data_IF_693673238414
#
_entry.id   IF_693673238414
#
_cell.length_a   1.000
_cell.length_b   1.000
_cell.length_c   1.000
_cell.angle_alpha   90.00
_cell.angle_beta   90.00
_cell.angle_gamma   90.00
#
_symmetry.space_group_name_H-M   'P 1'
#
loop_
_entity.id
_entity.type
_entity.pdbx_description
1 polymer ?
#
# COMPACT_ATOMS: atom_id res chain seq x y z
N UNK A 1 21.45 43.78 49.56
CA UNK A 1 20.76 42.53 50.74
C UNK A 1 20.83 40.98 49.40
N UNK A 2 22.41 40.66 49.24
CA UNK A 2 22.23 39.62 48.14
C UNK A 2 22.78 38.42 49.22
N UNK A 3 22.07 37.50 49.39
CA UNK A 3 22.77 36.60 50.42
C UNK A 3 23.32 35.70 49.20
N UNK A 4 24.51 35.61 49.40
CA UNK A 4 25.49 34.36 48.63
C UNK A 4 25.73 33.22 49.59
N UNK A 5 24.24 32.01 48.54
CA UNK A 5 24.88 31.08 49.16
C UNK A 5 26.03 30.09 48.99
N UNK A 6 26.85 30.00 49.45
CA UNK A 6 28.25 29.49 50.04
C UNK A 6 28.36 28.28 49.37
N UNK A 7 28.11 27.74 48.63
CA UNK A 7 28.09 26.18 47.97
C UNK A 7 30.09 25.59 48.74
N UNK A 8 29.54 25.09 49.78
CA UNK A 8 30.63 24.00 50.28
C UNK A 8 30.92 23.20 49.22
N UNK A 9 32.01 23.48 48.32
CA UNK A 9 32.84 22.07 47.41
C UNK A 9 32.77 21.31 49.01
N UNK A 10 32.50 20.33 48.31
CA UNK A 10 33.12 18.85 49.31
C UNK A 10 34.54 19.33 49.10
N UNK A 11 35.19 19.11 50.21
CA UNK A 11 36.90 18.72 50.08
C UNK A 11 36.95 17.93 49.14
N UNK A 12 37.54 18.26 48.35
CA UNK A 12 37.76 17.03 47.01
C UNK A 12 38.61 15.85 47.91
N UNK A 13 38.67 14.92 47.77
CA UNK A 13 38.81 13.39 48.61
C UNK A 13 40.74 13.57 48.89
N UNK A 14 41.31 13.75 49.83
CA UNK A 14 42.85 14.05 50.28
C UNK A 14 43.14 12.78 49.75
N UNK A 15 44.06 12.28 48.71
CA UNK A 15 44.61 11.18 48.26
C UNK A 15 45.41 10.76 49.59
N UNK A 16 44.86 9.27 50.18
CA UNK A 16 45.98 9.01 51.39
C UNK A 16 47.36 9.42 51.11
N UNK A 17 47.82 9.68 52.21
CA UNK A 17 49.16 9.93 52.22
C UNK A 17 49.76 8.53 51.86
N UNK A 18 50.94 8.15 51.56
CA UNK A 18 51.75 6.95 51.47
C UNK A 18 51.90 6.51 53.09
N UNK A 19 51.84 7.45 54.39
CA UNK A 19 52.36 7.00 55.66
C UNK A 19 51.03 6.43 55.98
N UNK A 20 49.70 6.85 55.27
CA UNK A 20 48.29 6.74 55.79
C UNK A 20 47.79 5.41 55.57
N UNK A 21 48.06 4.71 54.36
CA UNK A 21 47.53 3.16 53.58
C UNK A 21 47.91 2.72 54.90
N UNK A 22 47.02 1.14 54.51
CA UNK A 22 47.71 -0.16 55.85
C UNK A 22 48.19 -0.70 55.17
N UNK A 23 49.61 -0.81 55.64
CA UNK A 23 50.81 -1.93 55.23
C UNK A 23 50.47 -2.59 54.86
N UNK A 24 50.79 -3.18 53.28
CA UNK A 24 50.55 -4.38 53.05
C UNK A 24 51.22 -5.59 54.31
N UNK A 25 50.30 -6.55 54.76
CA UNK A 25 50.89 -7.47 55.82
C UNK A 25 52.46 -8.38 55.08
N UNK A 26 53.39 -8.72 55.40
CA UNK A 26 54.41 -8.66 54.93
C UNK A 26 54.52 -10.13 54.52
N UNK A 27 53.67 -11.05 54.60
CA UNK A 27 53.41 -12.17 54.21
C UNK A 27 52.43 -12.07 52.43
N UNK A 28 52.00 -11.36 52.23
CA UNK A 28 51.03 -10.95 51.12
C UNK A 28 52.14 -9.85 50.24
N UNK A 29 52.79 -9.18 50.66
CA UNK A 29 53.75 -8.46 50.10
C UNK A 29 55.07 -9.73 49.28
N UNK A 30 55.31 -10.47 49.98
CA UNK A 30 56.12 -11.79 50.02
C UNK A 30 55.45 -12.42 48.95
N UNK A 31 54.23 -12.51 48.69
CA UNK A 31 53.68 -13.40 47.94
C UNK A 31 53.61 -12.89 46.32
N UNK A 32 53.07 -11.94 46.67
CA UNK A 32 53.20 -10.93 45.38
C UNK A 32 54.87 -10.88 44.54
N UNK A 33 55.70 -10.34 45.53
CA UNK A 33 56.66 -10.84 45.31
C UNK A 33 57.51 -11.57 44.47
N UNK A 34 56.92 -13.15 45.28
CA UNK A 34 57.53 -14.40 44.58
C UNK A 34 56.28 -14.88 43.56
N UNK A 35 55.28 -13.96 42.89
CA UNK A 35 54.06 -14.30 42.16
C UNK A 35 54.68 -14.74 40.99
N UNK A 36 54.59 -15.95 40.44
CA UNK A 36 55.31 -16.63 39.47
C UNK A 36 53.78 -16.70 38.56
N UNK A 37 54.53 -15.55 37.35
CA UNK A 37 53.09 -15.64 36.21
C UNK A 37 52.87 -16.43 35.73
N UNK A 38 53.90 -17.92 35.64
CA UNK A 38 53.77 -19.14 34.97
C UNK A 38 52.78 -20.17 35.33
N UNK A 39 52.28 -19.88 36.94
CA UNK A 39 50.84 -20.72 37.77
C UNK A 39 49.51 -19.68 37.10
N UNK A 40 49.43 -19.03 35.86
CA UNK A 40 48.40 -18.37 35.65
C UNK A 40 48.03 -19.80 34.72
N UNK A 41 46.78 -19.64 34.05
CA UNK A 41 46.53 -21.12 33.05
C UNK A 41 46.39 -19.87 32.33
N UNK A 42 47.24 -20.39 30.72
CA UNK A 42 47.48 -19.39 29.87
C UNK A 42 46.29 -19.66 28.77
N UNK A 43 45.73 -18.67 28.41
CA UNK A 43 44.38 -18.72 27.42
C UNK A 43 45.44 -19.02 26.42
N UNK A 44 44.73 -20.04 25.63
CA UNK A 44 44.77 -20.56 23.74
C UNK A 44 44.40 -19.52 23.48
N UNK A 45 45.16 -18.40 22.50
CA UNK A 45 44.54 -17.57 21.35
C UNK A 45 44.88 -18.21 19.82
N UNK A 46 43.40 -18.50 19.77
CA UNK A 46 43.60 -19.07 17.71
C UNK A 46 43.33 -18.10 16.89
N UNK A 47 44.71 -17.31 15.87
CA UNK A 47 44.75 -16.86 14.81
C UNK A 47 44.42 -17.68 13.72
N UNK A 48 43.51 -17.37 13.17
CA UNK A 48 42.84 -18.58 11.89
C UNK A 48 43.30 -17.92 10.81
N UNK A 49 44.75 -18.10 10.37
CA UNK A 49 45.53 -18.07 9.26
C UNK A 49 45.23 -19.35 8.02
N UNK A 50 43.88 -19.39 8.32
CA UNK A 50 43.87 -20.43 6.63
C UNK A 50 44.32 -20.10 5.36
N UNK A 51 45.28 -21.54 4.74
CA UNK A 51 46.01 -21.32 3.89
C UNK A 51 44.81 -21.47 3.01
N UNK A 52 44.72 -20.93 1.22
CA UNK A 52 43.88 -21.44 0.25
C UNK A 52 43.87 -23.14 0.63
N UNK A 53 42.87 -23.94 0.11
CA UNK A 53 42.68 -25.17 0.01
C UNK A 53 43.51 -25.61 -1.23
N UNK A 54 43.78 -27.09 -1.16
CA UNK A 54 44.30 -27.41 -2.87
C UNK A 54 42.83 -27.27 -3.84
N UNK A 55 41.73 -27.23 -3.63
CA UNK A 55 40.66 -27.04 -4.58
C UNK A 55 40.47 -25.44 -4.54
N UNK A 56 40.83 -24.66 -3.55
CA UNK A 56 40.84 -23.25 -4.26
C UNK A 56 41.77 -22.82 -5.20
N UNK A 57 43.02 -23.59 -5.37
CA UNK A 57 44.33 -23.31 -5.99
C UNK A 57 43.59 -24.13 -7.40
N UNK A 58 43.68 -25.20 -7.32
CA UNK A 58 42.90 -25.77 -8.70
C UNK A 58 41.73 -25.00 -9.30
N UNK A 59 40.74 -24.56 -8.51
CA UNK A 59 39.72 -23.68 -9.02
C UNK A 59 40.35 -22.61 -9.73
N UNK A 60 40.75 -21.70 -9.50
CA UNK A 60 42.05 -20.42 -10.07
C UNK A 60 42.83 -20.97 -11.37
N UNK A 61 43.09 -22.18 -10.65
CA UNK A 61 43.89 -22.28 -12.47
C UNK A 61 42.93 -22.55 -13.25
N UNK A 62 42.02 -23.36 -12.61
CA UNK A 62 41.06 -23.81 -14.28
C UNK A 62 40.63 -22.43 -14.43
N UNK A 63 39.71 -21.32 -14.22
CA UNK A 63 39.88 -20.04 -14.31
C UNK A 63 40.74 -18.99 -14.86
N UNK A 64 41.82 -19.19 -14.71
CA UNK A 64 42.96 -18.55 -15.45
C UNK A 64 43.34 -18.55 -16.55
N UNK A 65 43.15 -20.32 -16.52
CA UNK A 65 44.04 -21.35 -18.37
C UNK A 65 42.05 -21.14 -18.99
N UNK A 66 40.90 -20.57 -18.68
CA UNK A 66 40.00 -19.99 -19.22
C UNK A 66 40.04 -19.36 -19.58
N UNK A 67 40.56 -18.08 -19.36
CA UNK A 67 40.42 -16.33 -19.60
C UNK A 67 41.61 -16.43 -20.40
N UNK A 68 42.84 -16.89 -20.16
CA UNK A 68 44.06 -17.07 -21.02
C UNK A 68 43.70 -17.16 -22.18
N UNK A 69 42.64 -18.45 -22.21
CA UNK A 69 41.99 -19.09 -23.97
C UNK A 69 41.48 -18.49 -24.41
N UNK A 70 40.29 -17.71 -23.79
CA UNK A 70 39.29 -16.77 -24.30
C UNK A 70 40.44 -15.44 -24.82
N UNK A 71 41.31 -15.00 -24.46
CA UNK A 71 42.39 -13.64 -25.03
C UNK A 71 42.90 -14.02 -25.92
N UNK A 72 43.39 -14.92 -25.65
CA UNK A 72 44.23 -15.65 -26.77
C UNK A 72 43.47 -16.62 -27.97
N UNK A 73 42.11 -16.48 -27.99
CA UNK A 73 41.70 -17.10 -28.38
C UNK A 73 41.54 -15.98 -30.17
N UNK A 74 41.91 -16.54 -31.28
CA UNK A 74 42.18 -16.23 -32.92
C UNK A 74 40.67 -16.53 -33.28
N UNK A 75 40.36 -15.08 -33.59
CA UNK A 75 38.97 -14.95 -34.01
C UNK A 75 39.55 -15.43 -36.03
N UNK A 76 40.42 -15.49 -36.00
CA UNK A 76 40.73 -15.97 -37.75
C UNK A 76 40.09 -17.74 -37.51
N UNK A 77 40.26 -18.15 -36.65
CA UNK A 77 39.98 -19.68 -36.96
C UNK A 77 38.05 -19.79 -36.43
N UNK A 78 37.67 -18.86 -36.65
CA UNK A 78 35.98 -18.76 -36.47
C UNK A 78 35.34 -19.16 -38.02
N UNK A 79 34.94 -20.15 -38.26
CA UNK A 79 34.35 -20.41 -39.59
C UNK A 79 33.56 -18.95 -39.90
N UNK A 80 33.93 -18.37 -41.15
CA UNK A 80 33.33 -17.80 -41.57
C UNK A 80 32.03 -17.91 -42.12
N UNK A 81 30.31 -17.49 -41.71
CA UNK A 81 29.20 -17.23 -41.73
C UNK A 81 28.94 -15.97 -42.57
N UNK A 82 28.01 -16.23 -43.15
CA UNK A 82 27.46 -15.05 -44.14
C UNK A 82 26.31 -15.02 -43.65
N UNK A 83 25.86 -13.99 -43.02
CA UNK A 83 24.63 -13.66 -42.30
C UNK A 83 24.05 -12.83 -43.55
N UNK A 84 22.90 -13.38 -44.08
CA UNK A 84 22.14 -13.24 -44.98
C UNK A 84 20.70 -12.49 -44.31
N UNK A 85 20.99 -10.75 -44.28
CA UNK A 85 19.21 -10.24 -43.61
C UNK A 85 18.27 -10.59 -44.99
N UNK A 86 17.66 -11.41 -45.07
CA UNK A 86 15.99 -11.51 -45.16
C UNK A 86 14.94 -10.31 -45.03
N UNK A 87 15.17 -9.30 -45.82
CA UNK A 87 14.23 -8.61 -46.28
C UNK A 87 13.52 -8.87 -47.37
N UNK A 88 12.27 -9.55 -47.26
CA UNK A 88 11.78 -10.48 -48.05
C UNK A 88 11.01 -9.10 -48.59
N UNK A 89 10.52 -8.55 -49.71
CA UNK A 89 9.56 -7.92 -50.70
C UNK A 89 8.08 -7.89 -50.31
N UNK A 90 7.69 -7.21 -49.91
CA UNK A 90 6.30 -7.34 -49.67
C UNK A 90 5.40 -8.48 -50.72
N UNK A 91 4.74 -9.32 -50.57
CA UNK A 91 3.94 -10.68 -51.29
C UNK A 91 2.88 -9.79 -52.14
N UNK A 92 2.42 -9.92 -53.10
CA UNK A 92 1.37 -9.56 -53.93
C UNK A 92 0.11 -9.52 -53.08
N UNK A 93 0.25 -10.28 -52.28
CA UNK A 93 -1.46 -9.92 -51.67
C UNK A 93 -1.00 -8.73 -50.65
N UNK A 94 -0.32 -8.72 -49.87
CA UNK A 94 0.24 -7.23 -49.13
C UNK A 94 0.04 -6.17 -49.80
N UNK A 95 0.98 -6.15 -51.25
CA UNK A 95 0.63 -4.78 -51.77
C UNK A 95 -1.04 -4.57 -52.38
N UNK A 96 -1.37 -5.50 -52.39
CA UNK A 96 -3.09 -5.68 -52.96
C UNK A 96 -3.91 -5.33 -51.83
N UNK A 97 -3.82 -5.87 -50.54
CA UNK A 97 -4.49 -5.47 -49.11
C UNK A 97 -4.19 -4.09 -49.08
N UNK A 98 -3.06 -3.12 -49.37
CA UNK A 98 -2.88 -1.94 -48.90
C UNK A 98 -3.20 -0.89 -49.88
N UNK A 99 -3.19 -1.55 -51.58
CA UNK A 99 -4.19 -0.79 -52.37
C UNK A 99 -5.57 -0.88 -52.32
N UNK A 100 -6.55 -2.18 -51.57
CA UNK A 100 -7.74 -2.03 -51.44
C UNK A 100 -7.62 -0.63 -49.89
N UNK A 101 -7.35 -0.95 -49.28
CA UNK A 101 -7.57 -0.02 -47.74
C UNK A 101 -7.31 1.57 -48.73
N UNK A 102 -5.78 1.92 -49.10
CA UNK A 102 -5.83 3.00 -49.58
C UNK A 102 -7.30 3.33 -50.34
N UNK A 103 -7.83 2.41 -51.57
CA UNK A 103 -8.59 3.43 -52.03
C UNK A 103 -9.84 3.47 -51.58
N UNK A 104 -10.32 2.57 -50.26
CA UNK A 104 -11.35 2.75 -49.37
C UNK A 104 -11.38 4.09 -48.82
N UNK A 105 -10.35 4.40 -48.36
CA UNK A 105 -9.58 5.80 -47.64
C UNK A 105 -10.14 6.83 -48.12
N UNK A 106 -9.67 6.83 -49.72
CA UNK A 106 -10.11 7.99 -50.98
C UNK A 106 -11.72 8.37 -51.30
N UNK A 107 -11.87 7.33 -51.28
CA UNK A 107 -13.67 7.04 -51.59
C UNK A 107 -14.47 7.39 -50.42
N UNK A 108 -13.67 7.50 -49.05
CA UNK A 108 -14.18 8.19 -48.02
C UNK A 108 -14.35 9.45 -48.09
N UNK A 109 -12.94 9.86 -47.95
CA UNK A 109 -12.38 11.31 -48.10
C UNK A 109 -13.04 11.95 -49.46
N UNK A 110 -13.22 11.24 -50.45
CA UNK A 110 -13.91 12.43 -51.34
C UNK A 110 -15.92 11.99 -51.81
N UNK A 111 -16.03 11.75 -50.15
CA UNK A 111 -17.50 11.37 -50.33
C UNK A 111 -18.07 12.37 -50.70
N UNK A 112 -18.80 12.70 -51.48
CA UNK A 112 -19.79 14.08 -51.78
C UNK A 112 -21.24 13.43 -50.86
N UNK A 113 -21.15 14.46 -49.46
CA UNK A 113 -22.32 14.62 -48.59
C UNK A 113 -23.63 14.85 -49.58
N UNK A 114 -23.67 16.23 -50.43
CA UNK A 114 -25.06 16.51 -51.07
C UNK A 114 -25.69 15.52 -51.96
N UNK A 115 -25.09 14.15 -52.08
CA UNK A 115 -25.29 13.04 -53.22
C UNK A 115 -26.37 12.11 -51.71
N UNK A 116 -26.14 12.67 -50.46
CA UNK A 116 -27.09 11.72 -50.03
C UNK A 116 -28.62 12.16 -49.46
N UNK A 117 -29.39 11.05 -49.61
CA UNK A 117 -30.53 10.81 -49.42
C UNK A 117 -31.14 11.90 -48.26
N UNK A 118 -31.58 12.73 -48.47
CA UNK A 118 -32.02 13.86 -47.19
C UNK A 118 -33.44 12.86 -46.70
N UNK A 119 -33.43 12.35 -45.62
CA UNK A 119 -34.12 12.35 -44.90
C UNK A 119 -34.92 13.17 -43.47
N UNK A 120 -36.19 13.32 -43.31
CA UNK A 120 -36.83 13.82 -42.17
C UNK A 120 -36.63 13.05 -41.25
N UNK A 121 -35.84 13.50 -40.08
CA UNK A 121 -35.81 12.59 -38.55
C UNK A 121 -36.58 12.90 -37.76
N UNK A 122 -37.87 12.70 -37.49
CA UNK A 122 -38.85 12.82 -36.71
C UNK A 122 -38.20 12.72 -35.02
N UNK A 123 -37.72 13.48 -34.42
CA UNK A 123 -37.24 12.92 -32.77
C UNK A 123 -38.68 13.00 -32.45
N UNK A 124 -39.10 11.87 -31.75
CA UNK A 124 -40.61 12.15 -31.09
C UNK A 124 -40.40 12.83 -29.24
N UNK A 125 -39.81 13.83 -29.26
CA UNK A 125 -40.72 15.11 -28.10
C UNK A 125 -42.27 14.75 -28.14
N UNK A 126 -42.83 13.54 -27.91
CA UNK A 126 -44.49 13.22 -28.05
C UNK A 126 -44.84 14.41 -26.13
N UNK A 127 -45.29 15.50 -26.75
CA UNK A 127 -46.28 16.06 -25.24
C UNK A 127 -46.94 15.22 -24.54
N UNK A 128 -47.00 15.49 -23.10
CA UNK A 128 -47.89 14.34 -22.51
C UNK A 128 -48.98 14.75 -23.03
N UNK A 129 -49.76 13.16 -23.22
CA UNK A 129 -51.30 13.14 -23.58
C UNK A 129 -52.40 13.76 -22.53
N UNK A 130 -53.47 14.49 -23.44
CA UNK A 130 -54.46 14.88 -22.10
C UNK A 130 -54.80 14.42 -20.92
N UNK A 131 -54.58 13.30 -20.99
CA UNK A 131 -55.21 12.59 -19.98
C UNK A 131 -54.13 12.52 -18.63
N UNK A 132 -52.78 12.20 -19.14
CA UNK A 132 -51.85 12.63 -18.10
C UNK A 132 -51.67 13.54 -17.98
N UNK A 133 -51.94 14.73 -18.28
CA UNK A 133 -51.94 16.04 -17.74
C UNK A 133 -53.05 16.41 -16.71
N UNK A 134 -54.42 15.82 -17.33
CA UNK A 134 -55.37 15.71 -16.03
C UNK A 134 -55.17 14.90 -14.83
N UNK A 135 -54.45 14.06 -14.83
CA UNK A 135 -53.74 12.81 -13.97
C UNK A 135 -53.27 13.66 -12.98
N UNK A 136 -52.00 14.55 -13.80
CA UNK A 136 -51.43 15.15 -12.78
C UNK A 136 -52.09 16.28 -11.80
N UNK A 137 -52.77 17.37 -12.46
CA UNK A 137 -53.35 17.98 -12.07
C UNK A 137 -54.20 17.65 -11.23
N UNK A 138 -54.68 16.33 -11.24
CA UNK A 138 -55.82 15.99 -10.27
C UNK A 138 -54.80 15.59 -8.88
N UNK A 139 -53.74 15.06 -8.78
CA UNK A 139 -52.95 14.78 -8.03
C UNK A 139 -52.21 16.33 -7.36
N UNK A 140 -51.92 17.00 -8.36
CA UNK A 140 -51.14 18.30 -7.39
C UNK A 140 -52.56 19.11 -6.73
N UNK A 141 -53.97 19.02 -7.10
CA UNK A 141 -54.83 19.56 -6.19
C UNK A 141 -55.48 18.91 -4.83
N UNK A 142 -54.88 17.63 -5.33
CA UNK A 142 -55.21 16.81 -3.89
C UNK A 142 -53.82 17.01 -2.96
N UNK A 143 -52.68 17.29 -3.10
CA UNK A 143 -51.62 17.37 -2.34
C UNK A 143 -51.61 19.22 -1.64
N UNK A 144 -51.89 19.88 -2.67
CA UNK A 144 -52.33 21.05 -2.47
C UNK A 144 -53.81 21.30 -1.49
N UNK A 145 -54.51 20.71 -1.37
CA UNK A 145 -55.93 19.93 -0.30
C UNK A 145 -55.18 19.63 1.08
N UNK A 146 -54.57 18.79 0.82
CA UNK A 146 -53.80 18.02 2.26
C UNK A 146 -52.89 18.60 2.57
N UNK A 147 -52.12 19.95 2.13
CA UNK A 147 -51.03 20.67 2.59
C UNK A 147 -51.76 21.83 3.33
N UNK A 148 -52.88 22.86 2.79
CA UNK A 148 -53.63 23.53 3.46
C UNK A 148 -54.56 23.55 3.62
N UNK A 149 -55.01 21.96 4.18
CA UNK A 149 -55.90 21.67 5.11
C UNK A 149 -56.32 22.61 6.40
N UNK A 150 -57.33 23.12 6.97
CA UNK A 150 -57.36 23.81 7.97
C UNK A 150 -57.81 22.39 8.73
N UNK A 151 -57.01 21.98 10.11
CA UNK A 151 -57.53 21.17 11.17
C UNK A 151 -59.34 21.54 12.04
N UNK A 152 -59.07 22.73 12.55
CA UNK A 152 -60.09 23.42 12.73
C UNK A 152 -61.48 23.08 12.49
N UNK A 153 -61.50 22.80 11.00
CA UNK A 153 -62.86 22.01 10.33
C UNK A 153 -63.39 20.80 10.46
N UNK A 154 -62.16 20.28 11.29
CA UNK A 154 -62.96 18.94 11.96
C UNK A 154 -63.60 19.09 12.94
N UNK A 155 -64.61 18.07 13.31
CA UNK A 155 -65.82 18.27 13.95
C UNK A 155 -65.30 17.48 15.21
N UNK A 156 -65.46 17.82 16.20
CA UNK A 156 -64.78 17.36 17.45
C UNK A 156 -65.89 16.05 17.30
N UNK A 157 -64.79 14.46 17.69
CA UNK A 157 -65.58 13.21 17.63
C UNK A 157 -64.85 12.96 19.35
N UNK A 158 -65.74 12.69 19.81
CA UNK A 158 -64.94 11.82 21.21
C UNK A 158 -64.90 10.54 20.84
N UNK A 159 -64.19 9.97 20.84
CA UNK A 159 -64.03 8.53 20.75
C UNK A 159 -63.55 7.67 22.14
N UNK A 160 -65.01 6.73 21.86
CA UNK A 160 -65.55 5.88 22.95
C UNK A 160 -64.83 4.71 22.78
N UNK A 161 -63.67 4.45 24.03
CA UNK A 161 -62.86 3.74 24.12
C UNK A 161 -63.93 1.85 24.73
N UNK A 162 -64.29 1.05 23.69
CA UNK A 162 -65.09 -0.30 23.72
C UNK A 162 -64.96 -1.10 24.84
N UNK A 163 -63.42 -1.09 25.29
CA UNK A 163 -63.01 -1.64 26.30
C UNK A 163 -62.66 -0.92 27.63
N UNK A 164 -63.46 -0.41 28.28
CA UNK A 164 -63.17 0.28 29.66
C UNK A 164 -62.78 -1.03 30.61
N UNK A 165 -61.42 -0.33 31.01
CA UNK A 165 -61.18 -1.15 32.52
C UNK A 165 -62.22 -1.65 33.31
N UNK A 166 -62.07 -2.77 33.73
CA UNK A 166 -62.94 -2.87 34.83
C UNK A 166 -62.79 -2.15 36.12
N UNK A 167 -64.15 -1.37 36.74
CA UNK A 167 -64.57 -0.74 37.88
C UNK A 167 -63.69 -1.76 38.73
N UNK A 168 -63.08 -0.71 39.61
CA UNK A 168 -62.88 -1.53 41.22
C UNK A 168 -64.20 -2.28 41.80
N UNK A 169 -65.12 -1.95 41.66
CA UNK A 169 -66.52 -2.74 42.29
C UNK A 169 -66.23 -3.96 42.14
N UNK A 170 -66.61 -4.20 40.11
CA UNK A 170 -66.52 -5.35 39.63
C UNK A 170 -65.11 -6.25 39.83
N UNK A 171 -63.86 -5.67 39.85
CA UNK A 171 -62.63 -6.47 40.38
C UNK A 171 -63.04 -6.90 41.91
N UNK A 172 -63.77 -6.52 42.76
CA UNK A 172 -64.13 -6.66 44.36
C UNK A 172 -65.62 -7.85 44.24
N UNK A 173 -66.36 -7.79 43.21
CA UNK A 173 -67.25 -8.82 43.34
C UNK A 173 -66.93 -10.12 42.95
N UNK A 174 -65.43 -9.46 41.91
CA UNK A 174 -65.39 -10.97 41.17
C UNK A 174 -64.39 -12.14 42.55
N UNK A 175 -63.74 -11.30 42.99
CA UNK A 175 -62.68 -11.34 44.26
C UNK A 175 -63.79 -11.77 45.48
N UNK A 176 -64.64 -12.23 45.45
CA UNK A 176 -65.94 -12.65 46.24
C UNK A 176 -66.75 -13.60 45.82
N UNK A 177 -66.78 -13.86 44.77
CA UNK A 177 -67.32 -15.23 44.61
C UNK A 177 -66.24 -16.20 44.42
#
# INVERSE_FOLDING_TARGET
MFYYFQIKMSAAPVSPSLKDLPKVAVDLKSQLEGFNHENMKKAATTEKNILPSAEDVATEKTQKALLEGVEAFDTGKLKHTETQEKNPLPDKDVVMQEKVHQNLISSVEGFDKTTMKHTLTQEKNILPDPQAIEAEKGQQKLIAGIENFDPKKLKHTETQEKNPLPTKEAIDQEKSA
#
